data_IF_087438194379
#
_entry.id   IF_087438194379
#
_cell.length_a   1.000
_cell.length_b   1.000
_cell.length_c   1.000
_cell.angle_alpha   90.00
_cell.angle_beta   90.00
_cell.angle_gamma   90.00
#
_symmetry.space_group_name_H-M   'P 1'
#
loop_
_entity.id
_entity.type
_entity.pdbx_description
1 polymer ?
#
# COMPACT_ATOMS: atom_id res chain seq x y z
N UNK A 1 -9.08 -34.09 -0.91
CA UNK A 1 -10.37 -33.76 -0.20
C UNK A 1 -11.11 -33.71 0.72
N UNK A 2 -10.17 -33.88 1.77
CA UNK A 2 -10.89 -34.20 3.32
C UNK A 2 -10.89 -32.59 3.83
N UNK A 3 -10.25 -31.37 3.25
CA UNK A 3 -10.60 -29.77 3.77
C UNK A 3 -11.83 -29.27 3.56
N UNK A 4 -12.51 -29.31 2.46
CA UNK A 4 -13.86 -28.71 2.45
C UNK A 4 -14.71 -29.42 2.96
N UNK A 5 -15.08 -30.47 3.55
CA UNK A 5 -16.30 -30.79 4.16
C UNK A 5 -15.78 -30.55 5.46
N UNK A 6 -14.84 -30.24 6.06
CA UNK A 6 -14.80 -29.81 7.60
C UNK A 6 -15.01 -28.23 7.74
N UNK A 7 -15.14 -27.28 6.47
CA UNK A 7 -16.52 -25.95 6.47
C UNK A 7 -17.23 -25.63 6.47
N UNK A 8 -17.80 -26.72 6.00
CA UNK A 8 -19.48 -26.98 6.03
C UNK A 8 -20.52 -26.94 7.53
N UNK A 9 -19.97 -26.95 8.37
CA UNK A 9 -20.89 -26.54 9.46
C UNK A 9 -20.47 -25.46 10.54
N UNK A 10 -19.37 -24.50 10.19
CA UNK A 10 -19.14 -23.37 10.62
C UNK A 10 -20.24 -22.23 10.55
N UNK A 11 -20.39 -21.17 11.85
CA UNK A 11 -20.71 -20.27 11.29
C UNK A 11 -20.17 -19.19 10.76
N UNK A 12 -20.42 -18.37 10.03
CA UNK A 12 -19.99 -17.17 9.48
C UNK A 12 -19.20 -16.69 9.55
N UNK A 13 -19.10 -16.06 10.41
CA UNK A 13 -17.69 -15.29 11.28
C UNK A 13 -16.96 -15.99 11.75
N UNK A 14 -17.11 -17.32 11.89
CA UNK A 14 -15.85 -18.41 12.07
C UNK A 14 -15.05 -18.51 10.42
N UNK A 15 -15.56 -18.95 9.62
CA UNK A 15 -15.44 -19.20 7.97
C UNK A 15 -14.36 -17.59 7.43
N UNK A 16 -14.93 -16.37 7.82
CA UNK A 16 -14.37 -15.08 7.75
C UNK A 16 -13.22 -14.95 8.61
N UNK A 17 -13.07 -15.24 9.51
CA UNK A 17 -11.56 -14.77 10.74
C UNK A 17 -11.09 -16.67 10.05
N UNK A 18 -11.13 -17.54 9.89
CA UNK A 18 -10.06 -18.38 9.26
C UNK A 18 -9.50 -18.00 8.26
N UNK A 19 -10.76 -17.67 6.87
CA UNK A 19 -9.85 -17.02 5.36
C UNK A 19 -8.61 -15.87 5.85
N UNK A 20 -9.11 -14.79 6.43
CA UNK A 20 -8.90 -13.82 6.96
C UNK A 20 -7.03 -13.82 7.80
N UNK A 21 -7.51 -14.96 8.56
CA UNK A 21 -6.08 -15.40 9.09
C UNK A 21 -5.04 -16.19 8.10
N UNK A 22 -5.70 -17.22 7.42
CA UNK A 22 -4.92 -17.80 6.21
C UNK A 22 -4.35 -16.75 5.49
N UNK A 23 -4.95 -15.73 5.16
CA UNK A 23 -4.62 -14.66 4.40
C UNK A 23 -3.16 -14.20 4.64
N UNK A 24 -3.43 -13.83 5.94
CA UNK A 24 -2.22 -12.80 6.48
C UNK A 24 -0.84 -13.78 6.85
N UNK A 25 -1.18 -14.75 7.29
CA UNK A 25 0.02 -16.06 6.77
C UNK A 25 0.59 -16.08 5.34
N UNK A 26 -0.36 -15.97 4.57
CA UNK A 26 0.43 -16.35 3.61
C UNK A 26 1.05 -14.78 2.97
N UNK A 27 0.85 -13.30 3.61
CA UNK A 27 1.48 -12.29 3.65
C UNK A 27 3.16 -12.11 4.62
N UNK A 28 2.66 -13.21 5.40
CA UNK A 28 3.88 -13.30 6.50
C UNK A 28 4.58 -14.10 6.08
N UNK A 29 4.54 -15.18 5.26
CA UNK A 29 5.56 -16.42 4.15
C UNK A 29 5.35 -16.01 2.80
N UNK A 30 5.92 -14.75 2.36
CA UNK A 30 5.93 -14.81 0.82
C UNK A 30 7.05 -15.53 0.62
N UNK A 31 6.68 -16.19 -0.42
CA UNK A 31 7.57 -17.12 -1.02
C UNK A 31 8.81 -15.85 -1.51
N UNK A 32 9.94 -16.82 -1.08
CA UNK A 32 11.31 -16.48 -1.50
C UNK A 32 11.54 -15.61 -2.78
N UNK A 33 11.23 -16.08 -4.11
CA UNK A 33 11.35 -15.34 -4.99
C UNK A 33 10.47 -14.04 -5.33
N UNK A 34 9.35 -13.49 -4.20
CA UNK A 34 8.69 -12.34 -4.41
C UNK A 34 9.14 -11.79 -3.46
N UNK A 35 9.68 -12.43 -2.54
CA UNK A 35 10.56 -11.15 -1.81
C UNK A 35 12.10 -10.66 -2.43
N UNK A 36 12.58 -11.88 -2.84
CA UNK A 36 13.92 -10.91 -3.97
C UNK A 36 13.64 -9.96 -5.02
N UNK A 37 12.50 -10.29 -5.34
CA UNK A 37 11.77 -9.50 -6.35
C UNK A 37 11.48 -8.00 -5.59
N UNK A 38 10.80 -7.89 -4.79
CA UNK A 38 10.63 -6.56 -4.00
C UNK A 38 11.96 -5.52 -3.51
N UNK A 39 12.89 -6.87 -2.93
CA UNK A 39 13.91 -6.20 -2.58
C UNK A 39 14.84 -5.41 -3.63
N UNK A 40 15.04 -6.84 -5.07
CA UNK A 40 15.33 -6.04 -6.04
C UNK A 40 15.22 -4.33 -6.37
N UNK A 41 13.45 -4.59 -6.60
CA UNK A 41 12.90 -3.39 -7.10
C UNK A 41 12.92 -2.30 -6.34
N UNK A 42 13.22 -2.49 -4.78
CA UNK A 42 13.78 -1.09 -3.71
C UNK A 42 15.57 -0.68 -4.23
N UNK A 43 15.82 -1.85 -4.08
CA UNK A 43 17.54 -1.48 -4.66
C UNK A 43 17.86 -0.90 -6.20
N UNK A 44 17.45 -1.41 -6.96
CA UNK A 44 17.61 -0.83 -7.94
C UNK A 44 16.63 0.47 -8.72
N UNK A 45 15.88 1.01 -7.70
CA UNK A 45 14.75 1.78 -8.10
C UNK A 45 15.49 3.38 -7.85
N UNK A 46 16.35 3.74 -8.84
CA UNK A 46 17.25 4.81 -9.00
C UNK A 46 16.58 6.47 -9.21
N UNK A 47 14.78 6.15 -9.65
CA UNK A 47 14.74 6.93 -10.09
C UNK A 47 12.90 6.93 -9.51
N UNK A 48 12.46 7.42 -8.69
CA UNK A 48 10.65 7.38 -8.40
C UNK A 48 10.11 8.90 -8.96
N UNK A 49 8.96 8.28 -9.68
CA UNK A 49 7.91 9.08 -9.92
C UNK A 49 7.08 9.91 -8.62
N UNK A 50 6.80 11.28 -8.75
CA UNK A 50 6.23 10.94 -6.93
C UNK A 50 5.05 12.39 -8.00
N UNK A 51 3.56 12.33 -7.37
CA UNK A 51 2.57 13.42 -7.64
C UNK A 51 3.01 14.38 -6.52
N UNK A 52 2.82 15.77 -6.36
CA UNK A 52 3.35 16.82 -5.40
C UNK A 52 1.41 17.30 -5.54
N UNK A 53 1.18 17.32 -3.91
CA UNK A 53 -0.25 17.94 -3.73
C UNK A 53 0.73 18.85 -2.26
N UNK A 54 -0.72 20.22 -1.91
CA UNK A 54 -0.43 21.32 -1.35
C UNK A 54 -2.08 21.09 -0.66
N UNK A 55 -1.73 20.57 0.61
CA UNK A 55 -3.15 20.89 1.70
C UNK A 55 -4.02 22.20 1.79
N UNK A 56 -4.76 22.23 2.09
CA UNK A 56 -6.18 23.35 2.14
C UNK A 56 -5.45 24.34 3.42
N UNK A 57 -4.43 24.10 4.12
CA UNK A 57 -3.31 24.61 5.17
C UNK A 57 -2.11 24.96 4.88
N UNK A 58 -1.73 24.72 3.54
CA UNK A 58 -0.49 25.20 2.85
C UNK A 58 0.59 24.39 2.86
N UNK A 59 0.55 23.49 3.42
CA UNK A 59 1.51 22.42 3.96
C UNK A 59 1.75 21.50 2.52
N UNK A 60 3.10 21.36 1.43
CA UNK A 60 3.25 20.72 0.84
C UNK A 60 3.66 19.41 1.28
N UNK A 61 3.34 18.21 0.33
CA UNK A 61 3.82 17.07 0.20
C UNK A 61 4.14 16.02 -1.04
N UNK A 62 4.42 15.12 -1.12
CA UNK A 62 4.97 14.32 -2.82
C UNK A 62 4.41 12.83 -1.88
N UNK A 63 3.80 11.88 -3.21
CA UNK A 63 3.56 10.66 -2.78
C UNK A 63 3.94 9.80 -3.97
N UNK A 64 4.19 8.62 -4.41
CA UNK A 64 4.24 7.50 -5.43
C UNK A 64 3.39 8.05 -6.05
N UNK A 65 3.54 8.25 -7.57
CA UNK A 65 2.90 8.30 -8.84
C UNK A 65 2.00 7.22 -9.59
N UNK A 66 2.26 6.07 -8.77
CA UNK A 66 1.57 5.01 -8.95
C UNK A 66 0.38 4.68 -8.25
N UNK A 67 0.39 5.73 -7.09
CA UNK A 67 -1.31 5.91 -6.54
C UNK A 67 -2.19 6.13 -6.95
N UNK A 68 -2.82 5.35 -7.23
CA UNK A 68 -4.14 6.15 -8.59
C UNK A 68 -5.28 6.52 -8.17
N UNK A 69 -5.49 6.84 -6.72
CA UNK A 69 -6.13 7.74 -5.90
C UNK A 69 -5.51 8.92 -5.28
N UNK A 70 -5.86 10.15 -5.29
CA UNK A 70 -5.60 11.33 -4.62
C UNK A 70 -5.80 11.45 -2.94
N UNK A 71 -4.85 12.10 -2.56
CA UNK A 71 -4.78 11.77 -0.88
C UNK A 71 -5.63 12.31 -0.37
N UNK A 72 -6.59 11.56 0.46
CA UNK A 72 -8.03 11.61 1.50
C UNK A 72 -7.56 12.23 2.68
N UNK A 73 -6.49 12.78 2.77
CA UNK A 73 -5.46 13.63 3.91
C UNK A 73 -4.24 14.28 3.92
N UNK A 74 -3.91 15.48 4.60
CA UNK A 74 -2.46 15.84 4.92
C UNK A 74 -1.51 15.02 5.36
N UNK A 75 -0.64 14.27 4.78
CA UNK A 75 0.22 13.81 6.38
C UNK A 75 0.97 14.13 7.13
N UNK A 76 0.99 16.03 6.58
CA UNK A 76 1.78 16.78 7.71
C UNK A 76 0.89 17.07 8.82
N UNK A 77 -0.48 17.22 9.03
CA UNK A 77 -1.27 17.98 9.72
C UNK A 77 -3.09 16.78 10.10
N UNK A 78 -2.85 15.75 9.40
CA UNK A 78 -3.98 14.97 9.35
C UNK A 78 -4.93 15.01 8.75
N UNK A 79 -5.22 16.68 8.54
CA UNK A 79 -6.91 17.13 7.92
C UNK A 79 -7.40 16.81 6.23
N UNK A 80 -8.79 16.41 6.66
CA UNK A 80 -9.22 16.34 5.58
C UNK A 80 -9.71 17.57 4.60
N UNK A 81 -9.17 18.22 5.14
CA UNK A 81 -9.23 19.48 4.11
C UNK A 81 -9.00 19.37 2.57
N UNK A 82 -9.62 20.52 1.82
CA UNK A 82 -9.09 20.06 0.22
C UNK A 82 -7.61 19.65 0.14
N UNK A 83 -7.38 18.92 -0.56
CA UNK A 83 -5.97 18.78 -1.34
C UNK A 83 -5.89 18.77 -2.78
N UNK A 84 -4.67 19.64 -2.95
CA UNK A 84 -4.61 20.66 -4.40
C UNK A 84 -3.72 19.62 -5.19
N UNK A 85 -3.59 19.44 -6.43
CA UNK A 85 -2.58 18.91 -7.32
C UNK A 85 -1.81 20.12 -7.32
N UNK A 86 -0.26 20.05 -7.16
CA UNK A 86 0.81 21.11 -7.60
C UNK A 86 1.13 20.76 -8.75
N UNK A 87 1.71 19.25 -8.69
CA UNK A 87 2.64 18.88 -9.94
C UNK A 87 2.96 17.18 -10.19
N UNK A 88 4.14 16.91 -11.09
CA UNK A 88 4.74 15.67 -10.67
C UNK A 88 6.39 16.02 -10.55
N UNK A 89 7.05 15.22 -10.02
CA UNK A 89 8.71 15.49 -9.22
C UNK A 89 8.81 14.48 -10.02
N UNK A 90 10.24 14.23 -10.19
CA UNK A 90 11.40 12.93 -9.76
C UNK A 90 12.61 12.89 -8.70
N UNK A 91 12.28 11.86 -8.21
CA UNK A 91 13.42 12.18 -7.05
C UNK A 91 14.60 11.01 -7.29
N UNK A 92 15.64 11.49 -7.11
CA UNK A 92 16.59 10.22 -7.52
C UNK A 92 17.39 10.03 -6.30
N UNK A 93 18.09 8.70 -6.36
CA UNK A 93 18.42 8.28 -4.78
C UNK A 93 20.10 8.46 -5.17
N UNK A 94 20.60 9.70 -4.02
CA UNK A 94 21.54 10.34 -3.61
C UNK A 94 21.92 10.82 -4.11
N UNK A 95 20.91 12.16 -4.66
CA UNK A 95 21.17 13.20 -4.79
C UNK A 95 20.94 14.50 -3.72
#
# INVERSE_FOLDING_TARGET
>A
MQRVAALQDRPMTQLVVTAVKAWIEQLLDLPRPLLVARFDGIMHQDIQMLSGYICGRGHPFWMEWATPASPRCCPVCGTKHEIKRIGDGTVRRGL
#
